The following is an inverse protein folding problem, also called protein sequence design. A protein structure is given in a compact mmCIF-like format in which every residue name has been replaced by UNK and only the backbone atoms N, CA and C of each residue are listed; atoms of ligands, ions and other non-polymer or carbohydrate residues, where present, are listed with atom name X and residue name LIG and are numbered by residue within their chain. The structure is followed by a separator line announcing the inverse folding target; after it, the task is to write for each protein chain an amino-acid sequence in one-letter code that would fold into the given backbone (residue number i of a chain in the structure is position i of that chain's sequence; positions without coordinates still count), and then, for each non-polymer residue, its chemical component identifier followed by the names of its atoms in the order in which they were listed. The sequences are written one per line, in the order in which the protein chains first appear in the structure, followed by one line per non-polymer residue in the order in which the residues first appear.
data_IF_039828076364
#
_entry.id   IF_039828076364
#
_cell.length_a   1.000
_cell.length_b   1.000
_cell.length_c   1.000
_cell.angle_alpha   90.00
_cell.angle_beta   90.00
_cell.angle_gamma   90.00
#
_symmetry.space_group_name_H-M   'P 1'
#
loop_
_entity.id
_entity.type
_entity.pdbx_description
1 polymer ?
#
# COMPACT_ATOMS: atom_id res chain seq x y z
N UNK A 1 3.39 6.60 -30.08
CA UNK A 1 3.02 6.01 -28.55
C UNK A 1 4.05 6.00 -27.40
N UNK A 2 5.36 6.92 -27.71
CA UNK A 2 6.44 7.48 -26.94
C UNK A 2 6.35 8.80 -26.75
N UNK A 3 5.32 9.87 -27.32
CA UNK A 3 5.34 11.59 -27.07
C UNK A 3 4.84 11.52 -25.41
N UNK A 4 4.04 10.84 -24.93
CA UNK A 4 3.51 12.11 -23.42
C UNK A 4 4.12 10.88 -22.23
N UNK A 5 5.21 10.16 -22.86
CA UNK A 5 5.74 9.38 -21.57
C UNK A 5 7.02 10.61 -20.90
N UNK A 6 7.70 11.45 -21.45
CA UNK A 6 9.18 12.16 -21.49
C UNK A 6 8.47 12.64 -19.12
N UNK A 7 7.77 13.47 -19.28
CA UNK A 7 6.91 13.57 -18.09
C UNK A 7 7.33 12.44 -17.22
N UNK A 8 6.55 11.43 -17.71
CA UNK A 8 6.70 10.43 -16.24
C UNK A 8 8.28 9.77 -16.28
N UNK A 9 9.02 9.52 -17.40
CA UNK A 9 10.70 8.78 -16.90
C UNK A 9 11.31 9.99 -16.19
N UNK A 10 11.04 11.33 -16.12
CA UNK A 10 11.76 12.47 -15.42
C UNK A 10 11.06 12.39 -13.95
N UNK A 11 9.64 12.40 -13.58
CA UNK A 11 9.54 11.93 -12.13
C UNK A 11 9.64 10.61 -11.77
N UNK A 12 9.60 9.47 -12.60
CA UNK A 12 10.85 8.53 -12.20
C UNK A 12 12.30 8.51 -11.86
N UNK A 13 12.91 9.08 -12.78
CA UNK A 13 14.48 9.68 -12.83
C UNK A 13 14.41 10.61 -11.59
N UNK A 14 13.70 11.25 -11.45
CA UNK A 14 13.66 12.12 -10.08
C UNK A 14 13.36 11.57 -8.64
N UNK A 15 12.87 10.45 -8.37
CA UNK A 15 12.57 9.71 -7.16
C UNK A 15 13.71 9.26 -7.31
N UNK A 16 14.60 8.45 -8.11
CA UNK A 16 15.83 7.69 -8.04
C UNK A 16 17.11 8.77 -7.74
N UNK A 17 16.83 9.90 -8.13
CA UNK A 17 17.65 10.50 -7.86
C UNK A 17 17.71 11.48 -6.72
N UNK A 18 16.76 11.19 -5.79
CA UNK A 18 16.41 11.83 -4.47
C UNK A 18 16.85 10.45 -3.36
N UNK A 19 16.43 9.57 -4.04
CA UNK A 19 17.30 7.97 -3.39
C UNK A 19 18.89 7.91 -3.59
N UNK A 20 19.02 8.42 -4.55
CA UNK A 20 20.75 8.63 -4.60
C UNK A 20 21.27 9.70 -3.34
N UNK A 21 20.95 10.54 -3.33
CA UNK A 21 21.05 11.92 -2.44
C UNK A 21 20.93 11.34 -1.39
N UNK A 22 19.81 10.93 -1.05
CA UNK A 22 19.60 10.28 0.53
C UNK A 22 20.42 9.10 0.67
N UNK A 23 20.92 8.40 -0.25
CA UNK A 23 22.07 7.32 0.10
C UNK A 23 22.97 7.78 0.53
N UNK A 24 23.85 8.88 -0.16
CA UNK A 24 24.80 9.36 0.23
C UNK A 24 24.42 10.17 1.35
N UNK A 25 23.80 10.72 1.54
CA UNK A 25 23.42 11.98 3.10
C UNK A 25 23.61 10.85 3.82
N UNK A 26 22.83 9.64 3.71
CA UNK A 26 22.69 8.82 4.92
C UNK A 26 24.26 8.02 5.18
N UNK A 27 24.52 7.87 4.38
CA UNK A 27 25.91 7.00 4.44
C UNK A 27 27.25 7.82 5.29
N UNK A 28 26.83 9.73 4.73
CA UNK A 28 28.35 10.34 5.21
C UNK A 28 27.37 10.93 6.34
N UNK A 29 26.17 10.86 7.07
CA UNK A 29 25.53 11.01 8.32
C UNK A 29 26.02 9.85 9.33
N UNK A 30 26.24 8.44 8.94
CA UNK A 30 26.10 7.67 9.34
C UNK A 30 27.58 7.14 9.58
N UNK A 31 29.00 7.86 9.24
CA UNK A 31 30.08 7.27 10.04
C UNK A 31 30.72 7.43 10.97
N UNK A 32 30.50 8.71 11.45
CA UNK A 32 30.78 8.73 13.15
C UNK A 32 29.74 8.26 13.96
N UNK A 33 28.48 7.35 13.39
CA UNK A 33 27.84 6.71 14.81
C UNK A 33 27.91 5.35 14.73
N UNK A 34 27.84 4.78 15.85
CA UNK A 34 27.67 3.89 16.56
C UNK A 34 27.46 2.14 15.35
N UNK A 35 28.06 1.58 15.39
CA UNK A 35 27.93 0.30 14.56
C UNK A 35 26.43 -0.26 14.18
N UNK A 36 26.38 -0.69 15.88
CA UNK A 36 25.02 -1.43 15.38
C UNK A 36 23.93 -0.11 15.18
N UNK A 37 24.03 0.94 14.94
CA UNK A 37 23.05 2.18 14.47
C UNK A 37 23.24 1.88 13.38
N UNK A 38 24.24 2.43 12.86
CA UNK A 38 24.44 2.57 11.53
C UNK A 38 24.16 1.50 10.28
N UNK A 39 24.22 -0.24 11.45
CA UNK A 39 23.83 -1.18 10.40
C UNK A 39 22.59 -1.12 10.28
N UNK A 40 21.63 -0.90 11.19
CA UNK A 40 19.82 -0.26 10.82
C UNK A 40 19.83 0.54 10.11
N UNK A 41 20.33 1.27 10.43
CA UNK A 41 19.66 2.39 9.05
C UNK A 41 20.36 2.10 7.85
N UNK A 42 21.45 1.76 7.49
CA UNK A 42 21.62 1.46 6.41
C UNK A 42 21.31 0.29 5.79
N UNK A 43 20.59 -0.72 6.49
CA UNK A 43 19.87 -2.08 5.76
C UNK A 43 18.34 -1.35 5.67
N UNK A 44 17.84 -0.33 5.93
CA UNK A 44 16.35 0.35 5.37
C UNK A 44 16.73 0.87 4.35
N UNK A 45 18.03 1.05 3.84
CA UNK A 45 18.24 1.69 2.42
C UNK A 45 18.37 0.30 1.56
N UNK A 46 18.46 -0.58 1.65
CA UNK A 46 18.18 -1.71 0.85
C UNK A 46 16.71 -1.77 0.36
N UNK A 47 15.66 -1.55 1.04
CA UNK A 47 14.40 -2.02 1.45
C UNK A 47 13.51 -0.64 0.38
N UNK A 48 14.28 0.52 0.48
CA UNK A 48 14.12 1.70 -0.38
C UNK A 48 14.54 1.21 -1.52
N UNK A 49 15.36 0.95 -2.06
CA UNK A 49 15.76 0.86 -3.55
C UNK A 49 15.35 -0.42 -4.24
N UNK A 50 14.99 -1.73 -3.12
CA UNK A 50 13.90 -2.55 -3.74
C UNK A 50 12.34 -1.81 -3.96
N UNK A 51 11.88 -1.33 -3.42
CA UNK A 51 10.87 -1.27 -3.19
C UNK A 51 10.63 -0.05 -5.12
N UNK A 52 11.46 0.74 -4.71
CA UNK A 52 11.53 1.80 -5.42
C UNK A 52 11.76 0.99 -7.03
N UNK A 53 12.52 0.32 -7.16
CA UNK A 53 12.86 -0.65 -8.52
C UNK A 53 11.28 -1.98 -8.79
N UNK A 54 10.67 -2.04 -7.43
CA UNK A 54 10.04 -2.80 -7.82
C UNK A 54 8.43 -2.32 -8.53
N UNK A 55 8.60 -0.81 -8.33
CA UNK A 55 7.50 0.41 -8.65
C UNK A 55 7.52 0.80 -10.38
N UNK A 56 9.10 0.39 -10.05
CA UNK A 56 9.94 1.16 -11.39
C UNK A 56 9.06 0.24 -12.38
N UNK A 57 9.67 -0.96 -12.21
CA UNK A 57 9.06 -2.05 -13.58
C UNK A 57 7.34 -2.47 -13.77
N UNK A 58 7.00 -2.06 -12.40
CA UNK A 58 5.36 -2.32 -12.89
C UNK A 58 4.70 -1.27 -13.25
N UNK A 59 5.49 -0.22 -13.33
CA UNK A 59 4.76 0.87 -14.21
C UNK A 59 5.16 0.31 -15.50
N UNK A 60 6.65 0.53 -15.61
CA UNK A 60 7.32 -0.70 -17.37
C UNK A 60 6.35 -1.75 -17.76
N UNK A 61 5.59 -2.39 -17.20
CA UNK A 61 5.08 -3.16 -17.24
C UNK A 61 3.49 -2.88 -17.30
N UNK A 62 2.78 -1.41 -17.51
CA UNK A 62 1.78 -1.21 -17.62
C UNK A 62 0.53 -1.40 -16.62
N UNK A 63 -0.42 -1.53 -16.77
CA UNK A 63 -1.34 -1.71 -16.06
C UNK A 63 -1.77 -3.23 -15.34
N UNK A 64 -0.74 -4.37 -16.27
CA UNK A 64 -0.84 -5.62 -15.92
C UNK A 64 0.34 -5.79 -14.69
N UNK A 65 1.13 -5.10 -14.61
CA UNK A 65 2.54 -5.06 -13.76
C UNK A 65 2.23 -4.52 -12.41
N UNK A 66 1.60 -2.93 -12.28
CA UNK A 66 0.65 -2.05 -11.44
C UNK A 66 -0.38 -3.57 -10.90
N UNK A 67 -1.04 -3.95 -11.24
CA UNK A 67 -1.90 -4.83 -11.00
C UNK A 67 -1.71 -6.23 -9.91
N UNK A 68 -0.22 -6.84 -10.64
CA UNK A 68 0.16 -8.05 -10.54
C UNK A 68 1.20 -7.45 -9.27
N UNK A 69 2.02 -5.87 -8.66
CA UNK A 69 2.51 -5.59 -7.56
C UNK A 69 1.34 -5.20 -6.42
N UNK A 70 0.36 -4.73 -7.12
CA UNK A 70 -0.92 -4.44 -5.56
C UNK A 70 -1.27 -5.55 -5.32
N UNK A 71 -1.52 -6.40 -6.72
CA UNK A 71 -2.26 -7.92 -5.88
C UNK A 71 -1.06 -8.95 -4.96
N UNK A 72 0.58 -8.47 -5.32
CA UNK A 72 1.13 -9.35 -4.20
C UNK A 72 1.32 -8.96 -3.27
N UNK A 73 0.91 -7.33 -3.23
CA UNK A 73 1.17 -6.69 -1.70
C UNK A 73 0.22 -6.93 -0.92
N UNK A 74 -1.30 -7.11 -1.58
CA UNK A 74 -2.25 -7.67 -1.05
C UNK A 74 -2.36 -8.53 -0.29
N UNK A 75 -1.58 -9.98 -0.92
CA UNK A 75 -1.51 -11.37 -0.85
C UNK A 75 -0.31 -11.58 0.76
N UNK A 76 0.55 -10.52 0.55
CA UNK A 76 1.18 -10.69 1.46
C UNK A 76 0.54 -10.43 2.96
N UNK A 77 0.07 -9.04 2.54
CA UNK A 77 -0.91 -8.56 3.42
C UNK A 77 -1.76 -9.48 4.37
N UNK A 78 -2.61 -9.91 3.32
CA UNK A 78 -3.44 -11.05 4.04
C UNK A 78 -3.20 -12.46 4.39
N UNK A 79 -1.52 -12.60 4.15
CA UNK A 79 -1.15 -13.60 5.08
C UNK A 79 -0.81 -13.37 6.30
N UNK A 80 0.10 -12.08 6.64
CA UNK A 80 0.29 -11.67 7.63
C UNK A 80 -0.98 -11.45 8.58
N UNK A 81 -1.84 -10.90 8.02
CA UNK A 81 -3.55 -10.64 8.67
C UNK A 81 -3.77 -12.56 9.00
N UNK A 82 -3.92 -13.69 8.20
CA UNK A 82 -4.43 -14.82 8.48
C UNK A 82 -3.05 -15.81 9.53
N UNK A 83 -2.28 -14.93 9.70
CA UNK A 83 -1.40 -15.67 11.22
C UNK A 83 -2.33 -14.53 12.29
N UNK A 84 -2.19 -13.38 11.87
CA UNK A 84 -2.87 -12.56 13.25
C UNK A 84 -4.19 -13.59 13.75
N UNK A 85 -4.88 -13.96 12.76
CA UNK A 85 -6.30 -14.32 12.90
C UNK A 85 -6.32 -15.98 13.50
N UNK A 86 -5.20 -16.70 13.22
CA UNK A 86 -4.70 -18.16 13.79
C UNK A 86 -5.39 -19.29 12.73
N UNK A 87 -4.23 -19.85 11.98
CA UNK A 87 -4.55 -20.56 10.88
C UNK A 87 -5.47 -21.62 11.31
N UNK A 88 -5.66 -21.98 12.70
CA UNK A 88 -6.71 -23.01 13.02
C UNK A 88 -8.24 -22.69 12.83
N UNK A 89 -8.29 -21.72 13.38
CA UNK A 89 -9.43 -20.71 13.06
C UNK A 89 -10.26 -20.45 11.74
N UNK A 90 -9.29 -19.85 10.98
CA UNK A 90 -9.71 -19.71 9.62
C UNK A 90 -9.99 -21.46 8.69
N UNK A 91 -9.10 -22.46 9.09
CA UNK A 91 -9.12 -23.80 8.49
C UNK A 91 -8.85 -23.66 6.99
N UNK A 92 -8.22 -24.84 6.28
CA UNK A 92 -8.46 -24.89 5.11
C UNK A 92 -8.96 -24.37 4.21
N UNK A 93 -10.40 -24.33 4.42
CA UNK A 93 -11.46 -23.72 3.50
C UNK A 93 -11.55 -22.22 3.20
N UNK A 94 -11.33 -21.75 4.84
CA UNK A 94 -11.53 -20.05 4.70
C UNK A 94 -9.66 -19.98 3.93
N UNK A 95 -8.50 -19.94 4.47
CA UNK A 95 -7.79 -19.66 3.70
C UNK A 95 -8.09 -19.52 2.26
N UNK A 96 -7.98 -20.63 1.41
CA UNK A 96 -8.92 -20.90 -0.11
C UNK A 96 -9.93 -19.92 -0.25
N UNK A 97 -10.37 -19.31 0.71
CA UNK A 97 -11.93 -18.06 0.36
C UNK A 97 -11.08 -16.92 0.29
N UNK A 98 -9.99 -16.49 1.50
CA UNK A 98 -9.36 -15.51 1.46
C UNK A 98 -8.99 -15.21 0.63
N UNK A 99 -7.81 -15.82 0.03
CA UNK A 99 -6.95 -15.85 -1.03
C UNK A 99 -7.47 -15.81 -2.22
N UNK A 100 -8.50 -16.87 -2.71
CA UNK A 100 -8.98 -17.11 -3.82
C UNK A 100 -9.94 -15.61 -4.32
N UNK A 101 -10.90 -15.05 -2.77
CA UNK A 101 -11.38 -13.77 -3.47
C UNK A 101 -10.35 -12.43 -3.83
N UNK A 102 -9.27 -12.47 -3.12
CA UNK A 102 -8.12 -11.86 -3.60
C UNK A 102 -8.07 -11.96 -5.29
N UNK A 103 -7.59 -13.39 -5.37
CA UNK A 103 -7.51 -13.56 -7.01
C UNK A 103 -8.10 -12.99 -7.74
N UNK A 104 -9.80 -13.68 -7.69
CA UNK A 104 -10.75 -13.40 -8.66
C UNK A 104 -10.85 -12.42 -8.25
N UNK A 105 -10.76 -11.48 -7.42
CA UNK A 105 -10.93 -9.47 -7.52
C UNK A 105 -10.15 -8.94 -8.65
N UNK A 106 -8.22 -9.16 -8.40
CA UNK A 106 -7.63 -8.49 -9.36
C UNK A 106 -7.54 -9.33 -10.48
N UNK A 107 -7.99 -10.24 -10.78
CA UNK A 107 -8.16 -10.64 -12.32
C UNK A 107 -9.13 -10.40 -12.72
N UNK A 108 -10.41 -9.87 -12.57
CA UNK A 108 -11.59 -8.96 -12.88
C UNK A 108 -10.84 -7.53 -13.21
N UNK A 109 -10.12 -6.98 -12.45
CA UNK A 109 -9.56 -5.71 -12.60
C UNK A 109 -8.65 -6.07 -13.49
N UNK A 110 -7.82 -7.12 -14.20
CA UNK A 110 -6.52 -6.83 -15.15
C UNK A 110 -7.59 -7.55 -16.54
N UNK A 111 -9.14 -8.16 -16.26
CA UNK A 111 -9.27 -8.30 -17.44
C UNK A 111 -10.57 -6.83 -17.70
N UNK A 112 -10.38 -6.01 -17.27
CA UNK A 112 -10.90 -4.87 -17.69
C UNK A 112 -12.53 -4.21 -16.40
N UNK A 113 -13.05 -5.27 -15.83
CA UNK A 113 -14.09 -5.26 -15.32
C UNK A 113 -14.03 -4.48 -13.84
N UNK A 114 -12.91 -3.54 -13.78
CA UNK A 114 -12.38 -2.71 -12.74
C UNK A 114 -13.76 -1.92 -11.64
N UNK A 115 -14.58 -1.39 -12.90
CA UNK A 115 -15.59 -0.71 -12.06
C UNK A 115 -16.46 -1.79 -11.50
N UNK A 116 -17.04 -2.64 -12.04
CA UNK A 116 -17.74 -3.50 -11.48
C UNK A 116 -16.82 -4.37 -10.10
N UNK A 117 -16.03 -4.78 -10.67
CA UNK A 117 -15.67 -5.46 -9.20
C UNK A 117 -15.49 -4.23 -8.37
N UNK A 118 -14.92 -2.93 -8.20
CA UNK A 118 -14.86 -2.18 -7.18
C UNK A 118 -16.41 -2.05 -6.71
N UNK A 119 -17.00 -1.88 -7.57
CA UNK A 119 -18.46 -1.57 -6.80
C UNK A 119 -18.87 -2.43 -6.08
N UNK A 120 -19.00 -3.76 -6.44
CA UNK A 120 -19.74 -4.83 -5.99
C UNK A 120 -19.03 -6.14 -4.55
N UNK A 121 -17.04 -5.37 -5.15
CA UNK A 121 -16.72 -5.93 -4.13
C UNK A 121 -16.82 -5.93 -2.39
N UNK A 122 -17.38 -4.82 -1.78
CA UNK A 122 -18.04 -5.36 -0.22
C UNK A 122 -18.93 -6.36 -0.13
N UNK A 123 -19.81 -6.10 -0.67
CA UNK A 123 -21.18 -6.91 -1.02
C UNK A 123 -20.66 -8.52 -1.55
N UNK A 124 -19.89 -8.41 -2.62
CA UNK A 124 -19.44 -10.30 -2.38
C UNK A 124 -18.71 -10.60 -1.55
N UNK A 125 -17.53 -9.94 -1.00
CA UNK A 125 -16.52 -10.72 -0.11
C UNK A 125 -17.23 -10.64 1.36
N UNK A 126 -18.78 -10.16 1.76
CA UNK A 126 -19.88 -10.24 2.63
C UNK A 126 -20.16 -11.87 2.31
N UNK A 127 -20.69 -11.87 1.36
CA UNK A 127 -21.61 -12.52 0.84
C UNK A 127 -20.80 -13.99 0.62
N UNK A 128 -19.55 -13.46 -0.27
CA UNK A 128 -18.93 -15.51 -0.08
C UNK A 128 -18.16 -15.66 1.38
N UNK A 129 -17.69 -14.88 1.88
CA UNK A 129 -16.75 -15.25 3.15
C UNK A 129 -17.92 -15.84 4.18
N UNK A 130 -18.95 -15.34 4.44
CA UNK A 130 -19.90 -15.07 5.20
C UNK A 130 -21.10 -16.30 4.55
N UNK A 131 -21.47 -16.34 3.62
CA UNK A 131 -22.15 -17.51 3.55
C UNK A 131 -21.66 -19.37 3.14
N UNK A 132 -20.24 -19.35 2.39
CA UNK A 132 -19.62 -19.81 2.76
C UNK A 132 -19.25 -20.65 4.33
N UNK A 133 -18.67 -19.87 4.97
CA UNK A 133 -18.83 -20.37 6.16
C UNK A 133 -20.01 -20.23 7.05
N UNK A 134 -20.73 -20.15 6.41
CA UNK A 134 -22.52 -20.53 7.28
C UNK A 134 -22.70 -22.18 6.27
N UNK A 135 -22.09 -21.97 5.68
CA UNK A 135 -22.69 -23.42 4.82
C UNK A 135 -21.75 -24.50 4.91
N UNK A 136 -20.31 -24.30 5.59
CA UNK A 136 -19.58 -25.45 5.90
C UNK A 136 -20.12 -25.64 7.44
N UNK A 137 -20.98 -24.97 8.20
CA UNK A 137 -22.14 -25.53 9.80
C UNK A 137 -20.94 -24.64 10.54
N UNK A 138 -20.22 -23.79 10.37
CA UNK A 138 -19.04 -23.33 11.14
C UNK A 138 -19.86 -22.24 12.01
N UNK A 139 -20.02 -22.63 13.68
CA UNK A 139 -20.70 -22.22 14.72
C UNK A 139 -19.69 -21.31 15.76
N UNK A 140 -18.28 -22.20 15.72
CA UNK A 140 -17.61 -21.60 16.49
C UNK A 140 -16.80 -20.07 16.22
N UNK A 141 -16.23 -19.50 17.00
CA UNK A 141 -15.98 -17.78 16.54
C UNK A 141 -16.26 -17.43 15.11
N UNK A 142 -17.01 -17.78 14.85
CA UNK A 142 -18.19 -17.45 13.71
C UNK A 142 -17.95 -16.07 13.10
N UNK A 143 -18.60 -15.29 14.24
CA UNK A 143 -18.44 -13.92 13.91
C UNK A 143 -17.24 -12.68 14.32
N UNK A 144 -16.16 -13.48 15.11
CA UNK A 144 -15.08 -13.12 14.98
C UNK A 144 -13.92 -13.32 13.57
N UNK A 145 -14.04 -14.53 13.09
CA UNK A 145 -13.12 -14.87 12.10
C UNK A 145 -13.65 -14.49 10.54
N UNK A 146 -15.64 -14.52 10.76
CA UNK A 146 -15.60 -14.22 9.47
C UNK A 146 -15.99 -12.64 9.38
N UNK A 147 -15.56 -12.03 10.66
CA UNK A 147 -15.84 -10.78 10.49
C UNK A 147 -14.12 -9.53 9.94
N UNK A 148 -13.08 -10.34 10.59
CA UNK A 148 -11.77 -10.30 10.41
C UNK A 148 -11.61 -10.72 9.16
N UNK A 149 -11.78 -11.68 8.94
CA UNK A 149 -11.63 -12.13 6.82
C UNK A 149 -12.42 -10.75 6.29
N UNK A 150 -13.38 -10.54 6.29
CA UNK A 150 -14.13 -9.13 5.09
C UNK A 150 -13.46 -8.23 5.73
N UNK A 151 -13.32 -7.80 6.78
CA UNK A 151 -11.91 -6.49 6.70
C UNK A 151 -10.96 -6.70 6.11
N UNK A 152 -10.27 -8.01 6.67
CA UNK A 152 -8.64 -8.39 5.52
C UNK A 152 -9.03 -7.71 3.92
N UNK A 153 -10.43 -8.36 3.46
CA UNK A 153 -10.41 -8.36 2.32
C UNK A 153 -10.59 -6.56 1.72
N UNK A 154 -11.60 -6.08 2.29
CA UNK A 154 -11.68 -4.50 2.28
C UNK A 154 -10.80 -3.57 2.41
N UNK A 155 -9.53 -3.79 3.36
CA UNK A 155 -8.42 -3.53 3.33
C UNK A 155 -7.66 -3.60 2.77
N UNK A 156 -7.28 -4.89 2.56
CA UNK A 156 -5.91 -5.29 1.40
C UNK A 156 -6.35 -5.94 0.13
N UNK A 157 -7.22 -6.05 -0.02
CA UNK A 157 -8.21 -5.94 -1.64
C UNK A 157 -8.73 -4.75 -2.38
N UNK A 158 -9.82 -4.26 -1.38
CA UNK A 158 -10.51 -3.40 -1.82
C UNK A 158 -9.96 -1.97 -2.07
N UNK A 159 -9.94 -1.67 -0.74
CA UNK A 159 -8.94 -0.13 -0.24
C UNK A 159 -7.44 0.23 -0.55
N UNK A 160 -6.52 -1.03 -1.07
CA UNK A 160 -5.94 -1.39 -1.89
C UNK A 160 -5.50 -0.98 -3.48
N UNK A 161 -6.95 -1.59 -3.77
CA UNK A 161 -6.67 -1.68 -5.45
C UNK A 161 -7.43 -0.42 -5.81
N UNK A 162 -7.57 0.61 -5.14
CA UNK A 162 -8.23 2.12 -5.40
C UNK A 162 -6.95 2.76 -6.25
N UNK A 163 -5.56 1.89 -5.92
CA UNK A 163 -4.37 2.68 -6.09
C UNK A 163 -3.95 2.36 -7.56
N UNK A 164 -4.55 1.19 -7.94
CA UNK A 164 -4.92 0.87 -9.18
C UNK A 164 -5.78 1.11 -10.15
N UNK A 165 -7.03 1.53 -9.51
CA UNK A 165 -8.34 2.37 -10.23
C UNK A 165 -8.01 3.75 -10.84
N UNK A 166 -6.83 4.22 -9.89
CA UNK A 166 -6.25 5.69 -10.80
C UNK A 166 -5.75 5.37 -12.42
N UNK A 167 -5.46 4.27 -12.34
CA UNK A 167 -4.54 3.66 -14.06
C UNK A 167 -6.57 3.77 -15.17
N UNK A 168 -7.15 3.54 -14.54
CA UNK A 168 -8.47 3.35 -14.96
C UNK A 168 -9.13 4.93 -15.23
N UNK A 169 -9.00 5.73 -14.40
CA UNK A 169 -9.41 7.34 -15.08
C UNK A 169 -9.42 7.68 -15.94
N UNK A 170 -10.73 8.22 -16.41
CA UNK A 170 -11.27 8.95 -18.15
C UNK A 170 -10.05 9.45 -18.32
N UNK A 171 -9.59 9.62 -20.02
CA UNK A 171 -8.58 10.13 -20.59
C UNK A 171 -8.44 11.92 -20.16
N UNK A 172 -9.77 12.56 -19.96
CA UNK A 172 -9.83 13.69 -19.70
C UNK A 172 -9.29 14.58 -18.23
N UNK A 173 -8.79 13.09 -17.63
CA UNK A 173 -8.26 13.16 -16.06
C UNK A 173 -7.46 12.84 -16.26
N UNK A 174 -6.16 12.18 -17.12
CA UNK A 174 -5.20 11.91 -17.18
C UNK A 174 -4.03 13.21 -16.83
N UNK A 175 -2.99 13.12 -16.05
CA UNK A 175 -2.26 14.11 -15.90
C UNK A 175 -1.09 13.86 -17.29
N UNK A 176 -0.37 15.62 -17.09
CA UNK A 176 0.81 15.38 -18.05
C UNK A 176 1.80 14.76 -18.38
N UNK A 177 1.74 13.35 -17.15
CA UNK A 177 3.11 12.47 -16.69
C UNK A 177 2.13 11.10 -17.32
N UNK A 178 0.84 11.27 -18.16
CA UNK A 178 0.27 10.20 -17.47
C UNK A 178 -0.49 9.15 -17.04
N UNK A 179 -1.60 8.52 -17.18
CA UNK A 179 -1.99 7.64 -16.00
C UNK A 179 -1.34 7.16 -14.95
N UNK A 180 -0.30 6.59 -14.93
CA UNK A 180 0.80 6.34 -14.17
C UNK A 180 1.56 7.07 -12.70
N UNK A 181 0.93 8.96 -13.59
CA UNK A 181 1.40 9.92 -13.14
C UNK A 181 0.85 10.07 -11.62
N UNK A 182 -0.62 9.70 -11.78
CA UNK A 182 -1.62 9.30 -10.54
C UNK A 182 -1.02 8.66 -9.34
N UNK A 183 -0.90 7.13 -9.57
CA UNK A 183 0.05 6.39 -8.81
C UNK A 183 1.46 6.96 -8.61
N UNK A 184 2.27 7.27 -8.96
CA UNK A 184 3.66 8.03 -8.71
C UNK A 184 3.19 9.02 -7.64
N UNK A 185 2.05 10.03 -7.73
CA UNK A 185 1.97 11.32 -7.23
C UNK A 185 1.06 10.67 -6.33
N UNK A 186 0.01 9.68 -5.84
CA UNK A 186 -0.28 8.94 -4.43
C UNK A 186 0.82 8.65 -3.60
N UNK A 187 1.81 7.79 -4.03
CA UNK A 187 3.00 7.63 -3.65
C UNK A 187 4.11 8.67 -3.05
N UNK A 188 4.19 9.76 -3.56
CA UNK A 188 5.12 10.84 -3.54
C UNK A 188 4.22 11.73 -2.08
N UNK A 189 2.90 11.71 -2.02
CA UNK A 189 1.80 12.06 -1.23
C UNK A 189 1.81 11.22 0.21
N UNK A 190 1.89 10.57 0.21
CA UNK A 190 2.08 9.39 1.20
C UNK A 190 3.19 9.21 1.50
N UNK A 191 4.60 8.83 1.07
CA UNK A 191 5.65 9.16 1.45
C UNK A 191 6.30 10.44 2.03
N UNK A 192 5.63 12.03 1.65
CA UNK A 192 6.47 13.06 1.78
C UNK A 192 5.43 12.98 3.08
N UNK A 193 3.66 12.94 3.31
CA UNK A 193 3.35 12.94 4.59
C UNK A 193 3.86 12.46 5.78
N UNK A 194 4.34 11.29 5.41
CA UNK A 194 5.18 10.34 6.65
C UNK A 194 6.29 10.90 7.12
N UNK A 195 7.31 11.58 6.18
CA UNK A 195 8.75 12.30 6.44
C UNK A 195 8.30 13.25 6.78
N UNK A 196 6.97 14.35 6.51
CA UNK A 196 6.91 15.36 6.96
C UNK A 196 6.10 15.22 8.70
N UNK A 197 5.52 14.14 8.65
CA UNK A 197 4.56 13.89 10.45
C UNK A 197 6.02 13.52 10.85
N UNK A 198 6.85 12.60 10.41
CA UNK A 198 8.32 12.46 11.36
C UNK A 198 9.21 13.32 11.66
N UNK A 199 9.62 14.24 10.96
CA UNK A 199 10.03 15.46 11.15
C UNK A 199 9.78 16.88 12.17
N UNK A 200 8.48 17.06 11.79
CA UNK A 200 7.78 17.89 12.88
C UNK A 200 7.46 17.63 13.91
N UNK A 201 6.73 15.74 14.14
CA UNK A 201 7.01 15.23 15.35
C UNK A 201 7.63 15.05 16.16
N UNK A 202 9.38 14.65 15.80
CA UNK A 202 10.58 14.48 16.46
C UNK A 202 10.88 16.11 16.72
N UNK A 203 10.38 17.45 16.43
CA UNK A 203 10.94 18.66 16.68
C UNK A 203 10.12 19.34 17.68
N UNK A 204 8.26 19.01 17.46
CA UNK A 204 7.37 19.62 17.77
C UNK A 204 6.54 19.09 18.24
N UNK A 205 6.50 17.89 18.44
CA UNK A 205 5.52 16.88 19.42
C UNK A 205 5.71 16.92 20.98
N UNK A 206 4.34 17.26 21.13
CA UNK A 206 3.92 17.70 22.12
C UNK A 206 2.57 16.81 22.72
N UNK A 207 1.79 16.82 21.71
CA UNK A 207 0.38 16.35 22.07
C UNK A 207 0.11 14.85 21.65
N UNK A 208 -0.22 13.67 22.22
CA UNK A 208 -0.10 12.26 21.70
C UNK A 208 -1.56 12.65 21.17
N UNK A 209 -1.57 12.16 19.76
CA UNK A 209 -3.22 11.37 19.36
C UNK A 209 -3.54 10.29 20.13
N UNK A 210 -2.80 9.10 19.91
CA UNK A 210 -3.16 7.74 20.11
C UNK A 210 -2.75 6.55 20.69
N UNK A 211 -2.33 7.27 22.39
CA UNK A 211 -1.32 6.97 22.95
C UNK A 211 -0.90 5.51 23.65
N UNK A 212 -2.32 4.80 23.36
CA UNK A 212 -2.16 3.48 23.35
C UNK A 212 -2.16 2.92 22.00
N UNK A 213 -2.07 3.30 20.72
CA UNK A 213 -1.89 2.21 19.72
C UNK A 213 -1.15 3.17 18.83
N UNK A 214 -0.61 4.46 19.02
CA UNK A 214 0.73 4.61 18.64
C UNK A 214 1.27 5.55 19.49
N UNK A 215 2.75 5.15 20.48
CA UNK A 215 2.98 6.17 21.44
C UNK A 215 3.48 6.94 20.57
N UNK A 216 4.24 7.09 19.70
CA UNK A 216 5.24 7.83 18.88
C UNK A 216 4.38 9.11 17.92
N UNK A 217 3.15 9.03 17.96
CA UNK A 217 2.05 9.62 17.10
C UNK A 217 1.99 10.88 17.53
N UNK A 218 2.35 11.95 17.29
CA UNK A 218 1.59 13.45 17.91
C UNK A 218 0.69 14.06 17.15
N UNK A 219 0.28 15.03 17.30
CA UNK A 219 -1.10 15.88 16.66
C UNK A 219 -0.10 16.98 15.59
N UNK A 220 1.00 17.63 16.50
CA UNK A 220 1.99 18.69 15.81
C UNK A 220 2.38 17.81 14.39
N UNK A 221 3.07 16.71 14.92
CA UNK A 221 3.37 15.90 13.59
C UNK A 221 2.47 15.12 12.85
N UNK A 222 1.36 15.09 12.83
CA UNK A 222 -0.16 15.45 12.11
C UNK A 222 0.02 16.38 11.26
N UNK A 223 -0.40 17.32 11.62
CA UNK A 223 -0.26 19.06 11.61
C UNK A 223 0.82 18.92 10.56
N UNK A 224 2.16 18.69 10.82
CA UNK A 224 2.88 18.70 9.23
C UNK A 224 2.92 17.78 8.79
N UNK A 225 2.24 17.23 8.71
CA UNK A 225 1.86 16.09 7.19
C UNK A 225 1.07 16.67 6.36
N UNK A 226 -0.20 17.06 7.03
CA UNK A 226 -1.73 18.01 6.77
C UNK A 226 -1.06 18.97 5.53
N UNK A 227 -0.22 19.73 6.05
CA UNK A 227 0.30 20.74 5.60
C UNK A 227 1.39 20.91 4.44
N UNK A 228 2.19 19.87 4.56
CA UNK A 228 3.25 19.58 3.61
C UNK A 228 2.67 18.77 2.24
N UNK A 229 1.68 18.06 2.45
CA UNK A 229 0.63 17.51 1.13
C UNK A 229 -0.33 18.28 0.72
N UNK A 230 -0.50 18.96 1.11
CA UNK A 230 -2.01 20.36 0.81
C UNK A 230 -1.09 21.33 -0.21
N UNK A 231 0.46 21.23 0.45
CA UNK A 231 1.19 22.18 -0.56
C UNK A 231 2.05 21.44 -1.58
N UNK A 232 1.96 20.63 -1.41
CA UNK A 232 2.57 19.37 -3.10
C UNK A 232 1.50 19.26 -3.84
#
# INVERSE_FOLDING_TARGET
MFGHNSALIWAIAAVFAALCIGTVVRIVALRSAPEEQARSRLSSLRTWWILASLLATAIICGKVGAGILLGIAGLLALRELAALIGYSALGRSGLLILYGSLFAYYMLMLFGQSALASEMAPAVFLVVVGGWRAWRGVVDGYIRTTSAMIWGLLLFAYALSHAYLLLDLPMAAEPRTGRFGWLVYLILLTETNDIAQAVTGRRFGRTKITPRVSPNKSLEGLLGGVVATTLL
#
